data_IF_179696981571
#
_entry.id   IF_179696981571
#
_cell.length_a   1.000
_cell.length_b   1.000
_cell.length_c   1.000
_cell.angle_alpha   90.00
_cell.angle_beta   90.00
_cell.angle_gamma   90.00
#
_symmetry.space_group_name_H-M   'P 1'
#
loop_
_entity.id
_entity.type
_entity.pdbx_description
1 polymer ?
#
# COMPACT_ATOMS: atom_id res chain seq x y z
N UNK A 1 -23.77 -8.45 18.40
CA UNK A 1 -22.41 -7.92 17.53
C UNK A 1 -22.41 -8.41 16.40
N UNK A 2 -22.30 -7.49 15.32
CA UNK A 2 -22.78 -7.59 13.82
C UNK A 2 -21.22 -8.16 13.44
N UNK A 3 -19.98 -9.07 13.73
CA UNK A 3 -18.81 -9.16 12.86
C UNK A 3 -19.38 -8.93 11.54
N UNK A 4 -18.56 -7.46 11.20
CA UNK A 4 -18.99 -7.22 9.55
C UNK A 4 -17.69 -8.11 8.86
N UNK A 5 -18.28 -9.08 8.01
CA UNK A 5 -17.65 -9.39 6.86
C UNK A 5 -17.42 -8.06 6.08
N UNK A 6 -16.17 -7.47 5.84
CA UNK A 6 -16.60 -6.71 4.28
C UNK A 6 -16.57 -7.53 3.59
N UNK A 7 -17.52 -7.96 2.70
CA UNK A 7 -17.79 -8.50 1.36
C UNK A 7 -16.49 -8.44 0.75
N UNK A 8 -16.43 -9.75 0.73
CA UNK A 8 -15.00 -10.33 -0.31
C UNK A 8 -16.22 -10.29 -1.94
N UNK A 9 -16.11 -8.84 -2.49
CA UNK A 9 -16.83 -8.44 -3.74
C UNK A 9 -16.58 -9.70 -4.94
N UNK A 10 -17.44 -9.94 -5.57
CA UNK A 10 -17.36 -10.64 -6.90
C UNK A 10 -16.00 -10.16 -7.31
N UNK A 11 -14.52 -10.86 -6.82
CA UNK A 11 -13.14 -9.71 -7.48
C UNK A 11 -12.93 -10.31 -8.21
N UNK A 12 -12.38 -9.70 -9.02
CA UNK A 12 -11.72 -10.41 -10.29
C UNK A 12 -10.63 -11.23 -9.66
N UNK A 13 -10.01 -12.58 -10.49
CA UNK A 13 -9.84 -13.27 -9.75
C UNK A 13 -8.28 -13.09 -9.89
N UNK A 14 -7.99 -12.17 -10.61
CA UNK A 14 -6.59 -11.28 -11.37
C UNK A 14 -6.63 -10.05 -11.08
N UNK A 15 -5.62 -9.07 -10.93
CA UNK A 15 -5.92 -7.41 -10.97
C UNK A 15 -5.81 -7.14 -11.91
N UNK A 16 -4.94 -7.85 -12.93
CA UNK A 16 -5.18 -7.25 -14.20
C UNK A 16 -6.13 -7.34 -15.33
N UNK A 17 -7.19 -8.20 -14.71
CA UNK A 17 -8.53 -8.54 -15.34
C UNK A 17 -9.65 -6.89 -15.15
N UNK A 18 -9.03 -6.56 -13.89
CA UNK A 18 -10.03 -5.22 -14.19
C UNK A 18 -10.17 -3.78 -14.73
N UNK A 19 -10.79 -3.74 -15.79
CA UNK A 19 -10.91 -3.03 -16.78
C UNK A 19 -10.51 -1.85 -16.34
N UNK A 20 -11.52 -1.15 -15.63
CA UNK A 20 -10.88 0.26 -15.13
C UNK A 20 -9.62 0.40 -14.57
N UNK A 21 -8.68 -0.14 -14.24
CA UNK A 21 -7.16 -0.11 -13.56
C UNK A 21 -6.42 0.19 -14.80
N UNK A 22 -5.25 1.23 -14.14
CA UNK A 22 -4.29 1.03 -14.85
C UNK A 22 -3.45 0.07 -15.47
N UNK A 23 -3.10 -0.83 -14.25
CA UNK A 23 -2.41 -2.46 -14.89
C UNK A 23 -3.61 -3.09 -16.19
N UNK A 24 -4.56 -2.93 -16.08
CA UNK A 24 -5.60 -3.89 -17.22
C UNK A 24 -4.85 -2.77 -18.38
N UNK A 25 -4.87 -1.37 -18.74
CA UNK A 25 -4.55 -0.69 -19.30
C UNK A 25 -2.95 -1.09 -19.91
N UNK A 26 -1.96 -1.60 -19.63
CA UNK A 26 -0.39 -2.01 -19.38
C UNK A 26 -0.78 -3.24 -20.37
N UNK A 27 -1.42 -3.94 -19.36
CA UNK A 27 -1.60 -5.30 -20.29
C UNK A 27 -2.37 -6.14 -21.27
N UNK A 28 -3.50 -4.83 -21.02
CA UNK A 28 -4.37 -5.31 -22.05
C UNK A 28 -4.99 -4.70 -23.19
N UNK A 29 -4.48 -2.98 -22.67
CA UNK A 29 -5.42 -2.10 -23.03
C UNK A 29 -4.58 -1.67 -24.75
N UNK A 30 -5.39 -0.85 -25.90
CA UNK A 30 -4.73 -0.32 -26.65
C UNK A 30 -3.52 0.50 -26.66
N UNK A 31 -2.89 0.38 -28.07
CA UNK A 31 -1.71 1.28 -28.17
C UNK A 31 -2.21 2.94 -27.61
N UNK A 32 -3.44 3.44 -27.83
CA UNK A 32 -4.14 4.51 -27.09
C UNK A 32 -4.21 4.43 -25.86
N UNK A 33 -4.79 3.47 -25.70
CA UNK A 33 -4.96 3.71 -24.09
C UNK A 33 -3.41 3.42 -22.77
N UNK A 34 -2.45 2.67 -23.58
CA UNK A 34 -1.05 2.48 -22.85
C UNK A 34 -0.43 3.67 -23.17
N UNK A 35 -0.35 4.86 -23.80
CA UNK A 35 -0.44 6.33 -23.73
C UNK A 35 -0.55 7.09 -23.27
N UNK A 36 -1.61 6.86 -22.68
CA UNK A 36 -2.17 7.51 -21.02
C UNK A 36 -1.19 7.12 -20.20
N UNK A 37 -0.78 6.02 -19.86
CA UNK A 37 0.22 5.56 -18.99
C UNK A 37 1.70 6.34 -19.12
N UNK A 38 2.29 7.02 -18.09
CA UNK A 38 3.73 7.62 -18.10
C UNK A 38 4.53 6.42 -17.96
N UNK A 39 5.83 6.56 -18.51
CA UNK A 39 6.43 5.66 -18.47
C UNK A 39 6.85 5.17 -16.86
N UNK A 40 7.63 4.15 -16.64
CA UNK A 40 7.87 3.81 -14.84
C UNK A 40 8.95 4.82 -14.84
N UNK A 41 9.45 5.53 -13.87
CA UNK A 41 10.83 5.69 -13.47
C UNK A 41 11.91 4.64 -13.38
N UNK A 42 11.68 3.55 -13.01
CA UNK A 42 12.78 2.24 -13.42
C UNK A 42 12.12 1.57 -14.34
N UNK A 43 12.73 -0.37 -14.52
CA UNK A 43 12.17 -1.04 -15.16
C UNK A 43 11.11 -1.75 -14.60
N UNK A 44 10.66 -2.20 -15.09
CA UNK A 44 9.11 -3.22 -14.75
C UNK A 44 10.16 -4.65 -14.42
N UNK A 45 9.34 -4.87 -13.35
CA UNK A 45 10.20 -6.20 -12.81
C UNK A 45 9.49 -7.31 -13.59
N UNK A 46 10.09 -8.14 -13.91
CA UNK A 46 9.72 -9.30 -14.72
C UNK A 46 8.62 -10.11 -13.65
N UNK A 47 8.56 -10.34 -12.93
CA UNK A 47 7.60 -11.26 -11.78
C UNK A 47 6.47 -9.87 -11.62
N UNK A 48 6.33 -8.62 -12.14
CA UNK A 48 5.38 -7.33 -11.88
C UNK A 48 3.90 -8.25 -11.56
N UNK A 49 3.39 -9.16 -12.24
CA UNK A 49 1.91 -9.24 -12.55
C UNK A 49 1.76 -10.53 -10.87
N UNK A 50 2.80 -11.49 -11.14
CA UNK A 50 3.00 -12.43 -9.94
C UNK A 50 2.91 -11.59 -8.96
N UNK A 51 3.88 -10.24 -8.50
CA UNK A 51 3.75 -10.12 -7.31
C UNK A 51 2.66 -9.06 -6.93
N UNK A 52 1.76 -8.16 -7.69
CA UNK A 52 0.52 -7.53 -7.54
C UNK A 52 -0.63 -8.61 -7.43
N UNK A 53 -0.41 -9.77 -7.79
CA UNK A 53 -1.26 -10.92 -7.53
C UNK A 53 -1.73 -12.10 -6.41
N UNK A 54 -0.27 -11.77 -5.46
CA UNK A 54 0.22 -12.33 -4.21
C UNK A 54 -0.78 -11.80 -3.13
N UNK A 55 -1.01 -12.59 -2.33
CA UNK A 55 -2.31 -11.97 -1.36
C UNK A 55 -1.40 -11.75 0.13
N UNK A 56 -1.58 -10.46 0.48
CA UNK A 56 -1.18 -9.71 1.85
C UNK A 56 -1.55 -10.67 2.63
N UNK A 57 -0.60 -11.11 4.11
CA UNK A 57 -0.87 -11.55 5.09
C UNK A 57 -1.74 -10.88 5.83
N UNK A 58 -2.54 -11.18 7.25
CA UNK A 58 -2.87 -10.57 8.21
C UNK A 58 -2.02 -9.47 8.42
N UNK A 59 -0.74 -9.82 8.92
CA UNK A 59 0.03 -9.15 9.79
C UNK A 59 0.47 -7.83 8.67
N UNK A 60 0.65 -8.02 7.53
CA UNK A 60 1.35 -6.74 6.32
C UNK A 60 -0.39 -5.80 6.70
N UNK A 61 -1.25 -6.15 6.17
CA UNK A 61 -2.56 -5.81 6.18
C UNK A 61 -2.76 -4.78 7.34
N UNK A 62 -2.17 -5.37 8.66
CA UNK A 62 -2.63 -4.38 10.06
C UNK A 62 -1.21 -3.36 10.17
N UNK A 63 -0.30 -4.04 9.06
CA UNK A 63 0.83 -2.61 9.25
C UNK A 63 0.67 -1.79 8.06
N UNK A 64 -0.19 -1.74 6.81
CA UNK A 64 -0.46 -1.13 6.33
C UNK A 64 -1.88 -0.51 7.15
N UNK A 65 -2.70 -0.68 7.53
CA UNK A 65 -3.64 -0.15 8.12
C UNK A 65 -3.24 1.30 9.08
N UNK A 66 -2.31 0.27 9.77
CA UNK A 66 -1.48 1.17 10.73
C UNK A 66 -0.79 2.78 10.53
N UNK A 67 0.25 2.37 8.97
CA UNK A 67 0.52 3.06 8.57
C UNK A 67 -0.52 4.35 7.86
N UNK A 68 -1.68 3.52 7.10
CA UNK A 68 -2.11 4.64 7.31
C UNK A 68 -3.09 5.49 7.62
N UNK A 69 -3.38 4.91 8.72
CA UNK A 69 -4.07 5.48 10.23
C UNK A 69 -3.28 6.36 10.75
N UNK A 70 -1.85 6.75 10.98
CA UNK A 70 -0.96 7.32 11.40
C UNK A 70 0.00 8.33 10.58
N UNK A 71 -0.15 8.35 9.23
CA UNK A 71 0.11 8.63 8.24
C UNK A 71 1.55 8.72 8.47
N UNK A 72 2.35 7.48 9.00
CA UNK A 72 3.49 7.29 8.95
C UNK A 72 4.08 6.39 7.79
N UNK A 73 5.17 6.37 7.24
CA UNK A 73 5.97 5.81 6.48
C UNK A 73 5.87 4.06 6.60
N UNK A 74 5.33 3.53 5.30
CA UNK A 74 5.10 2.11 5.60
C UNK A 74 6.38 1.19 4.93
N UNK A 75 7.14 -0.14 5.56
CA UNK A 75 8.58 -0.57 5.04
C UNK A 75 9.40 -0.91 6.22
N UNK A 76 10.22 -1.38 5.90
CA UNK A 76 11.24 -1.76 7.04
C UNK A 76 11.73 -0.04 8.17
N UNK A 77 11.95 -1.19 9.30
CA UNK A 77 11.98 -0.18 10.56
C UNK A 77 12.99 0.88 10.37
N UNK A 78 14.33 0.11 9.99
CA UNK A 78 15.60 1.38 9.78
C UNK A 78 15.26 2.15 8.87
N UNK A 79 14.56 2.14 7.40
CA UNK A 79 14.32 3.00 6.70
C UNK A 79 13.22 3.69 7.02
N UNK A 80 12.31 3.35 7.79
CA UNK A 80 11.02 4.14 8.22
C UNK A 80 11.12 5.28 9.10
N UNK A 81 12.25 4.93 10.18
CA UNK A 81 13.18 5.59 11.02
C UNK A 81 14.15 7.21 9.90
N UNK A 82 14.78 6.46 8.99
CA UNK A 82 15.67 7.36 8.23
C UNK A 82 14.77 8.11 7.09
N UNK A 83 13.38 7.67 6.87
CA UNK A 83 12.79 8.85 5.74
C UNK A 83 12.01 9.56 7.08
N UNK A 84 11.14 9.63 8.25
CA UNK A 84 10.75 10.19 8.83
C UNK A 84 12.07 11.09 9.23
N UNK A 85 12.12 11.34 9.38
CA UNK A 85 13.51 12.13 10.29
C UNK A 85 13.93 12.94 8.74
N UNK A 86 14.02 12.11 7.35
CA UNK A 86 14.34 13.03 6.19
C UNK A 86 13.27 14.06 5.85
N UNK A 87 12.15 13.47 6.18
CA UNK A 87 10.48 14.34 5.80
C UNK A 87 10.01 15.00 7.15
N UNK A 88 10.79 15.20 7.98
CA UNK A 88 9.84 15.89 9.49
C UNK A 88 8.67 15.26 10.13
N UNK A 89 8.55 13.73 9.97
CA UNK A 89 7.44 13.06 9.86
C UNK A 89 7.63 12.00 11.42
N UNK A 90 8.75 12.63 12.16
CA UNK A 90 8.57 11.98 13.37
C UNK A 90 7.40 11.71 13.95
N UNK A 91 7.11 12.91 14.37
CA UNK A 91 5.74 13.00 15.37
C UNK A 91 4.66 11.88 14.92
N UNK A 92 4.76 11.47 13.27
CA UNK A 92 4.08 10.14 13.56
C UNK A 92 4.61 8.93 13.89
N UNK A 93 5.14 8.38 14.47
CA UNK A 93 5.49 7.16 14.97
C UNK A 93 5.61 7.40 16.36
N UNK A 94 4.93 8.51 16.89
CA UNK A 94 4.87 8.42 18.74
C UNK A 94 3.31 8.14 18.92
N UNK A 95 3.03 7.88 19.91
CA UNK A 95 1.89 7.26 20.66
C UNK A 95 0.76 9.17 20.65
N UNK A 96 -0.49 8.78 19.85
CA UNK A 96 -0.72 10.15 19.77
C UNK A 96 -1.23 10.64 21.56
N UNK A 97 -1.26 11.45 21.63
CA UNK A 97 -1.76 12.77 23.15
C UNK A 97 -0.62 12.69 24.32
N UNK A 98 -0.64 13.32 25.16
CA UNK A 98 0.26 13.49 26.07
C UNK A 98 1.09 12.25 26.48
N UNK A 99 2.22 12.53 26.65
CA UNK A 99 3.50 11.57 27.02
C UNK A 99 2.73 11.47 28.40
N UNK A 100 2.62 9.69 29.04
CA UNK A 100 2.62 9.49 30.16
C UNK A 100 3.21 9.79 31.10
N UNK A 101 2.92 10.65 32.33
CA UNK A 101 3.62 10.98 33.13
C UNK A 101 4.30 9.72 33.75
N UNK A 102 5.24 10.10 33.98
CA UNK A 102 6.49 8.49 34.64
C UNK A 102 5.89 8.51 35.81
N UNK A 103 5.37 7.46 36.20
CA UNK A 103 4.90 6.91 38.19
C UNK A 103 5.96 7.25 38.75
N UNK A 104 6.27 8.20 39.69
CA UNK A 104 6.97 8.06 40.26
C UNK A 104 5.74 7.78 41.80
#
# INVERSE_FOLDING_TARGET
>A
MASGKWGQSPLLVKAENWKWSSLWRREHGTPKDQKLLSKWPIEIPDEYLQFINEPQTASELEDIRHSVIKSKPYGDVAWVEKISTKLGLEQTLHAPGRPKKNGD
#
